data_IF_959071027656
#
_entry.id   IF_959071027656
#
_cell.length_a   1.000
_cell.length_b   1.000
_cell.length_c   1.000
_cell.angle_alpha   90.00
_cell.angle_beta   90.00
_cell.angle_gamma   90.00
#
_symmetry.space_group_name_H-M   'P 1'
#
loop_
_entity.id
_entity.type
_entity.pdbx_description
1 polymer ?
#
# COMPACT_ATOMS: atom_id res chain seq x y z
N UNK A 1 -14.90 -7.59 -29.68
CA UNK A 1 -13.97 -6.95 -29.92
C UNK A 1 -13.14 -6.45 -28.31
N UNK A 2 -11.94 -7.35 -28.03
CA UNK A 2 -11.41 -6.91 -26.78
C UNK A 2 -10.46 -5.50 -27.68
N UNK A 3 -10.55 -4.50 -27.01
CA UNK A 3 -9.60 -3.46 -26.80
C UNK A 3 -8.78 -3.86 -26.03
N UNK A 4 -7.17 -4.23 -26.30
CA UNK A 4 -6.05 -4.41 -25.55
C UNK A 4 -5.81 -3.13 -25.20
N UNK A 5 -5.86 -2.75 -24.42
CA UNK A 5 -5.53 -1.47 -23.59
C UNK A 5 -4.05 -1.95 -22.73
N UNK A 6 -3.45 -1.28 -23.27
CA UNK A 6 -1.91 -1.09 -22.02
C UNK A 6 -2.60 -1.24 -20.07
N UNK A 7 -1.59 -2.50 -19.86
CA UNK A 7 -2.38 -2.43 -17.98
C UNK A 7 -1.43 -1.16 -17.87
N UNK A 8 -2.52 -0.53 -17.04
CA UNK A 8 -1.91 1.14 -16.64
C UNK A 8 -0.92 0.57 -15.20
N UNK A 9 0.19 1.48 -14.92
CA UNK A 9 0.79 1.26 -13.42
C UNK A 9 0.80 2.42 -12.35
N UNK A 10 0.50 2.10 -11.84
CA UNK A 10 -0.12 3.10 -10.68
C UNK A 10 0.79 3.30 -9.39
N UNK A 11 1.39 4.66 -9.16
CA UNK A 11 2.60 4.47 -7.91
C UNK A 11 1.70 5.68 -6.83
N UNK A 12 1.41 5.01 -6.04
CA UNK A 12 0.45 5.59 -4.76
C UNK A 12 1.34 5.93 -3.68
N UNK A 13 1.07 7.19 -2.96
CA UNK A 13 1.06 7.75 -1.76
C UNK A 13 0.20 7.55 -0.87
N UNK A 14 0.02 7.31 0.43
CA UNK A 14 -1.23 7.60 1.38
C UNK A 14 -0.94 8.65 2.24
N UNK A 15 -1.08 9.88 2.40
CA UNK A 15 -0.60 10.96 3.16
C UNK A 15 -1.90 11.82 3.76
N UNK A 16 -1.48 11.64 5.11
CA UNK A 16 -2.76 12.04 6.01
C UNK A 16 -1.84 12.39 7.41
N UNK A 17 -2.77 13.47 8.04
CA UNK A 17 -2.20 13.81 9.81
C UNK A 17 -1.97 15.23 9.43
N UNK A 18 -1.22 16.07 10.21
CA UNK A 18 -1.17 17.40 10.10
C UNK A 18 0.12 17.85 10.08
N UNK A 19 1.04 17.18 10.34
CA UNK A 19 2.61 17.25 10.18
C UNK A 19 2.91 17.59 8.93
N UNK A 20 3.33 18.55 8.44
CA UNK A 20 3.77 18.68 7.10
C UNK A 20 4.96 17.92 6.81
N UNK A 21 5.65 17.51 7.23
CA UNK A 21 6.91 16.19 7.04
C UNK A 21 6.01 15.23 6.02
N UNK A 22 4.85 14.68 6.04
CA UNK A 22 4.02 13.72 5.73
C UNK A 22 3.96 14.10 4.37
N UNK A 23 3.89 15.29 3.93
CA UNK A 23 3.20 15.72 2.96
C UNK A 23 4.53 16.23 1.75
N UNK A 24 5.90 16.79 2.55
CA UNK A 24 6.73 17.51 2.17
C UNK A 24 7.60 16.07 1.47
N UNK A 25 7.94 14.59 2.51
CA UNK A 25 8.41 13.18 2.09
C UNK A 25 7.37 12.79 1.11
N UNK A 26 6.48 12.96 0.94
CA UNK A 26 5.78 12.37 -0.57
C UNK A 26 5.98 13.09 -1.86
N UNK A 27 6.06 14.73 -1.87
CA UNK A 27 6.88 15.52 -2.65
C UNK A 27 7.82 15.04 -2.94
N UNK A 28 8.78 14.96 -2.38
CA UNK A 28 10.48 14.90 -2.56
C UNK A 28 10.52 13.72 -2.72
N UNK A 29 9.61 12.39 -2.39
CA UNK A 29 9.71 10.97 -3.29
C UNK A 29 8.92 11.33 -4.45
N UNK A 30 7.96 11.67 -4.90
CA UNK A 30 7.61 11.39 -5.91
C UNK A 30 8.30 12.37 -7.28
N UNK A 31 8.77 13.42 -6.63
CA UNK A 31 10.15 14.26 -7.67
C UNK A 31 11.28 13.47 -8.02
N UNK A 32 11.28 13.02 -6.77
CA UNK A 32 12.83 11.43 -7.24
C UNK A 32 12.41 10.52 -8.00
N UNK A 33 10.96 10.23 -8.13
CA UNK A 33 10.74 9.28 -9.15
C UNK A 33 10.62 9.84 -10.58
N UNK A 34 9.93 11.16 -11.06
CA UNK A 34 9.76 11.65 -11.93
C UNK A 34 11.17 11.84 -12.63
N UNK A 35 12.35 12.34 -11.88
CA UNK A 35 13.18 12.27 -12.48
C UNK A 35 14.28 10.68 -13.42
N UNK A 36 13.20 9.54 -13.12
CA UNK A 36 14.00 8.51 -14.12
C UNK A 36 12.60 7.97 -14.75
N UNK A 37 11.62 8.45 -14.42
CA UNK A 37 10.40 7.99 -15.78
C UNK A 37 10.70 9.08 -16.70
N UNK A 38 9.83 8.40 -17.91
CA UNK A 38 9.41 9.67 -18.82
C UNK A 38 8.04 9.17 -18.77
N UNK A 39 7.36 10.44 -19.62
CA UNK A 39 5.88 10.63 -20.25
C UNK A 39 5.94 9.32 -20.93
N UNK A 40 6.41 8.62 -21.73
CA UNK A 40 6.14 7.17 -22.14
C UNK A 40 5.57 5.93 -21.50
N UNK A 41 6.69 5.93 -20.41
CA UNK A 41 6.18 4.62 -19.33
C UNK A 41 4.83 4.85 -18.54
N UNK A 42 4.04 5.53 -18.72
CA UNK A 42 2.49 5.79 -18.80
C UNK A 42 2.42 4.98 -17.22
N UNK A 43 2.85 5.93 -16.53
CA UNK A 43 2.82 5.88 -14.83
C UNK A 43 2.12 6.45 -14.44
N UNK A 44 1.12 6.53 -13.65
CA UNK A 44 -0.33 7.70 -13.18
C UNK A 44 0.64 7.75 -11.31
N UNK A 45 0.85 8.85 -11.12
CA UNK A 45 1.11 8.96 -9.77
C UNK A 45 0.00 9.52 -8.93
N UNK A 46 -0.86 8.88 -7.87
CA UNK A 46 -1.83 9.19 -7.06
C UNK A 46 -1.71 8.99 -6.17
N UNK A 47 -1.70 10.71 -4.85
CA UNK A 47 -2.06 10.43 -3.64
C UNK A 47 -2.85 10.62 -3.11
N UNK A 48 -3.51 9.65 -2.51
CA UNK A 48 -4.66 9.56 -1.44
C UNK A 48 -4.36 10.80 -0.24
N UNK A 49 -5.34 11.59 -0.06
CA UNK A 49 -4.65 12.52 1.13
C UNK A 49 -5.86 13.62 1.56
N UNK A 50 -6.00 13.86 2.66
CA UNK A 50 -7.08 14.95 3.29
C UNK A 50 -6.71 16.04 3.03
N UNK A 51 -5.63 16.52 2.38
CA UNK A 51 -5.45 17.97 1.80
C UNK A 51 -4.83 17.88 0.17
N UNK A 52 -5.65 17.68 -0.62
CA UNK A 52 -5.25 17.67 -1.85
C UNK A 52 -4.71 19.04 -2.20
N UNK A 53 -5.05 20.30 -1.86
CA UNK A 53 -4.75 21.47 -2.11
C UNK A 53 -3.31 21.63 -2.28
N UNK A 54 -2.73 20.94 -1.56
CA UNK A 54 -1.29 20.99 -1.35
C UNK A 54 -0.79 20.02 -2.79
N UNK A 55 -1.36 19.80 -3.75
CA UNK A 55 -0.86 18.77 -4.65
C UNK A 55 -1.12 19.36 -6.04
N UNK A 56 -1.78 20.71 -6.05
CA UNK A 56 -2.21 20.88 -7.58
C UNK A 56 -0.95 21.53 -8.23
N UNK A 57 0.05 21.60 -7.76
CA UNK A 57 1.37 22.34 -8.63
C UNK A 57 1.89 20.91 -8.97
N UNK A 58 1.89 19.88 -9.15
CA UNK A 58 2.42 18.97 -9.20
C UNK A 58 2.04 18.04 -10.23
N UNK A 59 2.71 17.51 -11.23
CA UNK A 59 2.13 16.43 -12.04
C UNK A 59 1.61 15.08 -11.22
N UNK A 60 0.38 14.77 -10.43
CA UNK A 60 -0.20 13.97 -9.65
C UNK A 60 -1.24 13.93 -9.98
N UNK A 61 -2.51 12.92 -9.99
CA UNK A 61 -3.41 13.05 -9.41
C UNK A 61 -4.20 12.60 -7.99
N UNK A 62 -4.89 13.73 -6.96
CA UNK A 62 -5.29 13.56 -5.63
C UNK A 62 -6.73 12.65 -5.75
N UNK A 63 -6.37 11.75 -5.10
CA UNK A 63 -8.02 11.37 -4.70
C UNK A 63 -7.83 11.79 -2.81
N UNK A 64 -9.19 12.10 -2.09
CA UNK A 64 -9.35 13.11 -1.22
C UNK A 64 -10.05 11.56 -0.29
N UNK A 65 -9.19 11.50 0.95
CA UNK A 65 -9.96 11.09 2.25
C UNK A 65 -10.41 11.42 3.52
N UNK A 66 -11.45 11.48 3.43
CA UNK A 66 -12.57 12.51 4.35
C UNK A 66 -11.87 11.96 5.91
N UNK A 67 -12.37 13.17 6.98
CA UNK A 67 -12.22 12.96 8.50
C UNK A 67 -13.19 11.54 8.85
N UNK A 68 -14.25 11.51 8.20
CA UNK A 68 -15.04 10.25 9.07
C UNK A 68 -14.63 9.05 8.12
N UNK A 69 -14.06 8.71 6.60
CA UNK A 69 -13.13 7.67 6.68
C UNK A 69 -11.73 7.63 7.54
N UNK A 70 -10.81 7.99 7.64
CA UNK A 70 -9.79 8.51 8.30
C UNK A 70 -10.05 7.77 9.35
N UNK A 71 -10.86 8.01 10.37
CA UNK A 71 -11.39 8.04 11.48
C UNK A 71 -11.71 6.66 11.50
N UNK A 72 -12.77 6.13 10.96
CA UNK A 72 -12.75 4.58 10.57
C UNK A 72 -11.69 3.84 9.95
N UNK A 73 -11.32 4.25 9.36
CA UNK A 73 -9.90 3.25 8.94
C UNK A 73 -8.88 3.21 9.90
N UNK A 74 -8.80 3.90 10.39
CA UNK A 74 -8.08 4.02 12.00
C UNK A 74 -8.92 3.07 12.89
N UNK A 75 -9.56 2.64 13.03
CA UNK A 75 -10.22 2.22 14.21
C UNK A 75 -10.48 3.58 15.10
N UNK A 76 -10.91 4.44 14.92
CA UNK A 76 -10.80 5.85 15.86
C UNK A 76 -9.84 6.07 16.15
N UNK A 77 -8.82 6.10 15.21
CA UNK A 77 -7.17 6.58 15.79
C UNK A 77 -6.43 5.42 16.80
N UNK A 78 -6.90 4.40 16.62
CA UNK A 78 -6.69 3.05 17.65
C UNK A 78 -5.28 2.17 16.89
N UNK A 79 -5.29 2.15 15.85
CA UNK A 79 -4.57 1.45 14.58
C UNK A 79 -4.50 2.46 13.38
N UNK A 80 -3.27 3.19 13.68
CA UNK A 80 -3.27 3.73 11.97
C UNK A 80 -2.63 3.25 10.67
N UNK A 81 -2.03 2.12 11.25
CA UNK A 81 -1.56 1.07 9.98
C UNK A 81 -2.50 0.46 9.14
N UNK A 82 -4.11 0.38 9.64
CA UNK A 82 -5.06 0.03 8.85
C UNK A 82 -4.90 1.03 7.66
N UNK A 83 -5.04 2.34 8.01
CA UNK A 83 -5.60 3.32 7.02
C UNK A 83 -4.50 2.60 5.13
N UNK A 84 -3.43 2.55 5.60
CA UNK A 84 -2.90 1.60 4.21
C UNK A 84 -3.08 0.60 3.43
N UNK A 85 -4.15 0.08 4.41
CA UNK A 85 -4.39 -1.62 3.62
C UNK A 85 -5.85 -1.40 3.44
N UNK A 86 -6.84 -0.08 3.82
CA UNK A 86 -8.32 0.41 3.51
C UNK A 86 -7.74 1.26 2.04
N UNK A 87 -6.62 2.06 2.23
CA UNK A 87 -6.43 2.93 1.27
C UNK A 87 -6.15 2.50 -0.34
N UNK A 88 -5.06 1.07 0.01
CA UNK A 88 -4.69 0.76 -0.77
C UNK A 88 -6.08 0.23 -1.96
N UNK A 89 -7.21 -0.73 -1.12
CA UNK A 89 -8.33 -1.36 -1.43
C UNK A 89 -9.22 -0.13 -2.00
N UNK A 90 -9.03 1.03 -1.40
CA UNK A 90 -10.14 2.03 -1.89
C UNK A 90 -8.92 2.53 -3.23
N UNK A 91 -8.25 2.72 -3.63
CA UNK A 91 -7.55 3.59 -4.60
C UNK A 91 -7.93 2.50 -5.83
N UNK A 92 -7.41 0.94 -5.29
CA UNK A 92 -7.93 0.11 -6.66
C UNK A 92 -9.40 0.34 -7.08
N UNK A 93 -10.35 0.58 -6.06
CA UNK A 93 -12.22 0.62 -6.69
C UNK A 93 -12.20 1.66 -7.24
N UNK A 94 -12.08 2.88 -6.81
CA UNK A 94 -12.01 4.61 -7.37
C UNK A 94 -11.69 4.14 -8.31
N UNK A 95 -10.24 3.84 -8.96
CA UNK A 95 -9.74 3.98 -10.53
C UNK A 95 -9.85 2.61 -10.89
N UNK A 96 -10.75 1.73 -10.74
CA UNK A 96 -11.73 0.72 -11.32
C UNK A 96 -10.46 -0.16 -12.26
N UNK A 97 -9.52 -0.34 -11.15
CA UNK A 97 -8.39 -1.21 -11.69
C UNK A 97 -8.53 -2.60 -12.37
N UNK A 98 -8.17 -2.88 -13.35
CA UNK A 98 -8.56 -4.08 -13.90
C UNK A 98 -7.26 -4.85 -13.76
N UNK A 99 -7.65 -6.17 -14.11
CA UNK A 99 -6.75 -7.44 -13.77
C UNK A 99 -5.98 -7.67 -14.34
N UNK A 100 -4.63 -6.93 -15.03
CA UNK A 100 -3.59 -6.76 -15.44
C UNK A 100 -2.62 -5.39 -15.02
N UNK A 101 -3.91 -4.67 -14.36
CA UNK A 101 -3.01 -3.04 -13.50
C UNK A 101 -2.14 -3.29 -12.66
N UNK A 102 -1.07 -2.45 -12.32
CA UNK A 102 -0.38 -2.25 -11.12
C UNK A 102 -0.14 -1.40 -10.19
N UNK A 103 -0.19 -2.03 -8.94
CA UNK A 103 -0.34 -0.63 -7.94
C UNK A 103 1.09 -0.80 -7.35
N UNK A 104 2.03 -0.13 -6.95
CA UNK A 104 3.03 0.53 -6.15
C UNK A 104 2.87 1.29 -5.15
N UNK A 105 2.48 1.12 -3.90
CA UNK A 105 2.69 1.78 -3.05
C UNK A 105 3.83 2.26 -2.45
N UNK A 106 3.69 3.29 -1.85
CA UNK A 106 5.36 3.60 -1.11
C UNK A 106 4.82 4.90 0.34
N UNK A 107 5.62 4.51 1.36
CA UNK A 107 5.65 5.39 2.48
C UNK A 107 6.47 6.84 1.87
N UNK A 108 6.10 7.97 2.95
CA UNK A 108 6.37 9.29 2.36
C UNK A 108 7.86 9.63 2.68
N UNK A 109 8.32 8.47 3.25
CA UNK A 109 10.13 9.18 3.53
C UNK A 109 10.97 8.10 2.80
N UNK A 110 10.43 7.66 1.64
CA UNK A 110 11.14 7.07 0.87
C UNK A 110 11.58 8.03 -0.44
N UNK A 111 12.84 7.33 -1.66
CA UNK A 111 13.23 8.16 -2.35
C UNK A 111 13.76 7.53 -3.27
N UNK A 112 13.92 7.88 -4.45
CA UNK A 112 14.51 7.37 -5.76
C UNK A 112 15.86 7.45 -6.21
N UNK A 113 16.93 6.60 -5.78
CA UNK A 113 18.38 7.36 -6.44
C UNK A 113 18.66 6.41 -8.03
N UNK A 114 17.81 5.35 -7.91
CA UNK A 114 17.75 4.93 -9.58
C UNK A 114 16.11 4.82 -10.21
N UNK A 115 16.27 4.11 -11.15
CA UNK A 115 14.82 4.03 -11.89
C UNK A 115 14.20 3.02 -11.38
N UNK A 116 13.05 3.04 -10.85
CA UNK A 116 11.86 2.49 -10.47
C UNK A 116 10.94 1.67 -10.93
N UNK A 117 10.88 1.39 -12.48
CA UNK A 117 10.22 0.88 -13.27
C UNK A 117 11.22 -0.80 -13.14
N UNK A 118 11.99 -1.20 -12.91
CA UNK A 118 11.86 -2.44 -12.73
C UNK A 118 11.16 -3.43 -11.41
N UNK A 119 10.81 -2.38 -10.73
CA UNK A 119 9.52 -2.53 -9.07
C UNK A 119 8.22 -2.88 -9.98
N UNK A 120 7.96 -2.42 -11.27
CA UNK A 120 6.62 -2.63 -11.48
C UNK A 120 7.02 -4.36 -12.22
N UNK A 121 8.07 -4.61 -12.61
CA UNK A 121 8.37 -5.57 -13.48
C UNK A 121 7.82 -6.93 -12.60
N UNK A 122 8.59 -7.16 -11.24
CA UNK A 122 8.59 -7.65 -10.35
C UNK A 122 6.83 -7.95 -9.60
N UNK A 123 5.97 -7.30 -10.11
CA UNK A 123 4.50 -7.13 -9.66
C UNK A 123 3.94 -8.12 -10.26
N UNK A 124 3.24 -9.27 -9.83
CA UNK A 124 3.01 -10.51 -10.82
C UNK A 124 1.26 -10.42 -10.14
N UNK A 125 0.94 -10.88 -11.01
CA UNK A 125 -0.75 -12.23 -9.75
C UNK A 125 -0.58 -13.62 -9.37
N UNK A 126 1.00 -13.76 -8.74
CA UNK A 126 0.73 -14.77 -8.10
C UNK A 126 1.42 -14.28 -6.49
N UNK A 127 2.00 -13.01 -6.54
CA UNK A 127 2.38 -12.93 -4.94
C UNK A 127 2.60 -11.39 -5.24
N UNK A 128 2.61 -11.03 -3.86
CA UNK A 128 2.96 -9.65 -3.53
C UNK A 128 4.30 -9.10 -3.47
N UNK A 129 4.40 -8.33 -3.57
CA UNK A 129 6.08 -7.10 -3.74
C UNK A 129 5.86 -6.66 -2.44
N UNK A 130 6.63 -7.15 -1.69
CA UNK A 130 7.16 -6.26 -0.16
C UNK A 130 8.40 -5.69 -0.09
N UNK A 131 9.06 -4.60 0.52
CA UNK A 131 9.81 -4.03 0.95
C UNK A 131 10.94 -4.65 1.03
N UNK A 132 10.92 -5.83 2.95
CA UNK A 132 11.73 -6.42 2.70
C UNK A 132 11.13 -7.49 3.63
N UNK A 133 11.90 -9.18 3.88
CA UNK A 133 11.58 -9.96 4.86
C UNK A 133 12.34 -9.32 5.72
N UNK A 134 11.76 -9.21 7.08
CA UNK A 134 12.50 -8.63 8.32
C UNK A 134 12.33 -9.72 9.05
N UNK A 135 12.39 -11.07 8.78
CA UNK A 135 12.39 -12.23 9.05
C UNK A 135 11.29 -13.28 10.08
N UNK A 136 11.50 -14.30 10.91
CA UNK A 136 10.34 -14.43 11.79
C UNK A 136 9.41 -14.00 12.44
N UNK A 137 8.26 -14.08 12.85
CA UNK A 137 8.03 -13.12 13.91
C UNK A 137 8.62 -13.57 15.03
N UNK A 138 8.85 -15.14 15.94
CA UNK A 138 9.07 -15.31 16.81
C UNK A 138 10.54 -14.99 17.43
N UNK A 139 11.29 -14.53 16.18
CA UNK A 139 12.55 -14.01 16.43
C UNK A 139 12.77 -12.60 16.48
N UNK A 140 11.85 -12.00 16.60
CA UNK A 140 11.73 -10.53 16.84
C UNK A 140 10.65 -9.92 18.49
N UNK A 141 11.83 -9.40 18.91
CA UNK A 141 11.28 -9.29 20.57
C UNK A 141 10.13 -8.36 20.38
N UNK A 142 10.27 -7.42 19.37
CA UNK A 142 9.32 -6.00 19.48
C UNK A 142 7.94 -6.72 19.13
N UNK A 143 7.85 -7.96 19.00
CA UNK A 143 6.34 -9.02 18.81
C UNK A 143 6.37 -9.93 19.66
N UNK A 144 7.03 -9.78 20.16
CA UNK A 144 6.62 -11.17 21.69
C UNK A 144 5.25 -11.18 22.35
N UNK A 145 4.70 -10.01 22.55
CA UNK A 145 3.35 -9.47 23.09
C UNK A 145 2.18 -10.11 22.00
N UNK A 146 2.87 -9.89 20.97
CA UNK A 146 1.45 -10.27 19.79
C UNK A 146 1.37 -11.68 19.39
N UNK A 147 2.67 -12.35 19.55
CA UNK A 147 3.30 -14.09 19.36
C UNK A 147 2.32 -14.39 20.80
N UNK A 148 2.77 -14.15 21.71
CA UNK A 148 2.14 -14.43 23.37
C UNK A 148 0.95 -14.52 23.23
N UNK A 149 0.32 -13.64 22.39
CA UNK A 149 -1.53 -13.38 22.57
C UNK A 149 -1.94 -14.48 21.38
N UNK A 150 -1.38 -14.41 20.56
CA UNK A 150 -2.31 -15.37 19.05
C UNK A 150 -1.24 -16.44 19.27
N UNK A 151 -0.30 -17.03 19.31
CA UNK A 151 0.12 -18.37 19.25
C UNK A 151 -1.11 -19.37 19.95
N UNK A 152 -0.86 -20.34 18.81
CA UNK A 152 -1.90 -21.38 18.49
C UNK A 152 -3.44 -20.99 18.68
N UNK A 153 -4.06 -19.43 18.32
CA UNK A 153 -5.25 -19.11 18.42
C UNK A 153 -5.42 -19.33 16.83
N UNK A 154 -6.36 -19.73 16.35
CA UNK A 154 -7.17 -20.15 15.25
C UNK A 154 -7.98 -18.63 15.17
N UNK A 155 -7.72 -18.31 13.95
CA UNK A 155 -8.72 -17.33 13.42
C UNK A 155 -9.87 -17.77 12.01
N UNK A 156 -10.82 -17.58 12.23
CA UNK A 156 -11.81 -18.13 11.01
C UNK A 156 -12.44 -16.66 10.08
N UNK A 157 -11.53 -16.97 8.79
CA UNK A 157 -12.29 -15.62 8.02
C UNK A 157 -12.84 -16.58 7.44
N UNK A 158 -14.13 -16.35 6.73
CA UNK A 158 -15.03 -16.72 5.91
C UNK A 158 -14.76 -18.25 5.51
N UNK A 159 -14.79 -19.01 6.28
CA UNK A 159 -14.71 -20.80 6.83
C UNK A 159 -13.55 -20.53 6.64
N UNK A 160 -12.05 -20.11 6.51
CA UNK A 160 -10.91 -20.71 6.03
C UNK A 160 -10.28 -20.24 7.76
N UNK A 161 -9.41 -21.44 8.35
CA UNK A 161 -8.78 -21.07 9.50
C UNK A 161 -7.42 -20.47 9.20
N UNK A 162 -6.90 -19.47 9.89
CA UNK A 162 -5.63 -18.78 10.29
C UNK A 162 -5.07 -19.24 11.42
N UNK A 163 -3.63 -19.57 11.29
CA UNK A 163 -2.98 -19.68 12.80
C UNK A 163 -1.94 -18.92 12.19
N UNK A 164 -1.30 -18.09 13.58
CA UNK A 164 0.00 -17.89 13.71
C UNK A 164 0.72 -19.30 13.93
N UNK A 165 1.90 -19.27 13.09
CA UNK A 165 2.85 -20.77 13.29
C UNK A 165 4.65 -19.96 13.63
N UNK A 166 5.14 -20.65 13.83
CA UNK A 166 6.82 -20.60 13.81
C UNK A 166 7.48 -19.95 12.84
N UNK A 167 6.91 -20.29 11.87
CA UNK A 167 7.31 -19.76 10.03
C UNK A 167 6.32 -18.79 10.09
N UNK A 168 5.52 -18.49 10.40
CA UNK A 168 5.47 -16.88 9.94
C UNK A 168 6.02 -15.88 9.96
N UNK A 169 6.33 -15.37 8.67
CA UNK A 169 7.22 -14.15 8.16
C UNK A 169 6.58 -12.51 8.66
N UNK A 170 7.46 -12.14 8.62
CA UNK A 170 7.06 -10.47 9.19
C UNK A 170 7.87 -9.61 7.26
N UNK A 171 6.58 -8.91 6.89
CA UNK A 171 7.19 -7.91 5.64
C UNK A 171 7.00 -6.84 6.04
N UNK A 172 8.60 -5.67 5.87
CA UNK A 172 8.30 -4.35 5.98
C UNK A 172 7.00 -3.94 4.96
N UNK A 173 6.74 -2.74 5.10
CA UNK A 173 5.15 -2.47 4.08
C UNK A 173 5.51 -0.92 3.70
N UNK A 174 6.57 -0.32 3.82
CA UNK A 174 6.91 1.27 3.27
C UNK A 174 7.16 0.60 1.87
N UNK A 175 7.07 -0.22 0.83
CA UNK A 175 6.68 -0.83 -0.41
C UNK A 175 5.77 -2.13 -0.27
N UNK A 176 4.20 -1.34 -1.11
CA UNK A 176 3.63 -2.76 -1.35
C UNK A 176 3.03 -2.98 -2.59
N UNK A 177 3.55 -3.56 -3.64
CA UNK A 177 3.06 -4.03 -5.05
C UNK A 177 2.13 -5.11 -5.31
N UNK A 178 1.24 -4.79 -5.76
CA UNK A 178 -0.28 -5.53 -5.81
C UNK A 178 -1.00 -5.45 -7.43
N UNK A 179 -1.39 -6.69 -7.85
CA UNK A 179 -2.64 -6.36 -8.52
C UNK A 179 -3.70 -6.72 -7.93
N UNK A 180 -5.01 -6.31 -8.82
CA UNK A 180 -6.04 -6.19 -8.54
C UNK A 180 -6.61 -7.56 -8.06
N UNK A 181 -6.35 -8.73 -8.43
CA UNK A 181 -6.65 -9.98 -7.94
C UNK A 181 -6.22 -10.68 -6.48
N UNK A 182 -5.21 -8.97 -6.26
CA UNK A 182 -5.41 -9.59 -4.32
C UNK A 182 -5.99 -8.96 -3.49
N UNK A 183 -7.38 -7.66 -4.02
CA UNK A 183 -7.74 -7.07 -3.26
C UNK A 183 -8.27 -7.48 -1.89
N UNK A 184 -8.82 -9.17 -2.32
CA UNK A 184 -9.81 -9.55 -1.62
C UNK A 184 -8.59 -9.62 -0.06
N UNK A 185 -7.28 -10.29 -0.70
CA UNK A 185 -6.47 -10.28 0.48
C UNK A 185 -6.18 -9.34 1.66
N UNK A 186 -6.29 -7.86 0.86
CA UNK A 186 -6.39 -6.47 2.07
C UNK A 186 -7.73 -6.62 2.43
N UNK A 187 -8.79 -7.28 2.07
CA UNK A 187 -10.10 -7.46 3.13
C UNK A 187 -9.84 -8.19 4.18
N UNK A 188 -9.37 -9.44 3.54
CA UNK A 188 -8.80 -10.68 4.56
C UNK A 188 -7.73 -9.83 5.81
N UNK A 189 -7.00 -8.93 5.45
CA UNK A 189 -5.97 -8.60 6.41
C UNK A 189 -6.64 -7.66 7.50
N UNK A 190 -7.79 -6.54 6.55
CA UNK A 190 -8.38 -5.76 7.58
C UNK A 190 -9.22 -6.32 8.68
N UNK A 191 -10.13 -7.68 7.99
CA UNK A 191 -10.94 -8.37 9.39
C UNK A 191 -9.80 -8.88 10.50
N UNK A 192 -8.35 -9.21 10.08
CA UNK A 192 -7.49 -9.72 11.07
C UNK A 192 -6.91 -8.44 12.20
N UNK A 193 -7.13 -7.01 11.33
CA UNK A 193 -6.51 -6.09 12.32
C UNK A 193 -7.80 -5.41 13.12
#
# INVERSE_FOLDING_TARGET
>A
MSINTKPRKVLLYIVYGEESVYYDGAIFSFLTFLNWVSCNDDIEIIVLTEKPELFDSYPVKTLSISVAQKKEWSLNGKYHFRIKNRGLAFVMDELKLKHRDKILFLDTDTYFHKSPLPLFDLINSEQALFYLNEGLIYERNRFHVYVKYLEGKKIEIDGNHYELSRKSAIWGSLMVGLMPNMRDSLEWADKLM
#
